data_IF_738704928495
#
_entry.id   IF_738704928495
#
_cell.length_a   1.000
_cell.length_b   1.000
_cell.length_c   1.000
_cell.angle_alpha   90.00
_cell.angle_beta   90.00
_cell.angle_gamma   90.00
#
_symmetry.space_group_name_H-M   'P 1'
#
loop_
_entity.id
_entity.type
_entity.pdbx_description
1 polymer ?
#
# COMPACT_ATOMS: atom_id res chain seq x y z
N UNK A 1 19.10 -8.26 -51.02
CA UNK A 1 20.25 -8.13 -50.10
C UNK A 1 19.99 -7.06 -49.10
N UNK A 2 19.75 -7.26 -47.95
CA UNK A 2 19.20 -6.71 -47.24
C UNK A 2 20.23 -5.55 -46.31
N UNK A 3 20.05 -4.39 -46.46
CA UNK A 3 20.62 -3.29 -46.47
C UNK A 3 20.22 -2.72 -45.26
N UNK A 4 21.13 -3.36 -43.65
CA UNK A 4 20.89 -3.09 -42.82
C UNK A 4 21.51 -2.02 -42.47
N UNK A 5 21.09 -0.61 -42.46
CA UNK A 5 22.43 0.63 -42.36
C UNK A 5 22.06 0.52 -40.88
N UNK A 6 23.67 0.23 -40.25
CA UNK A 6 24.13 0.21 -38.91
C UNK A 6 23.53 0.45 -38.00
N UNK A 7 22.36 0.22 -37.00
CA UNK A 7 21.96 1.13 -36.17
C UNK A 7 20.65 1.57 -36.03
N UNK A 8 19.48 1.48 -37.01
CA UNK A 8 18.37 1.67 -37.46
C UNK A 8 17.71 0.04 -37.76
N UNK A 9 16.91 0.18 -36.35
CA UNK A 9 15.58 -0.54 -36.33
C UNK A 9 14.09 -0.48 -36.70
N UNK A 10 13.40 -1.19 -37.79
CA UNK A 10 12.32 -0.73 -38.19
C UNK A 10 11.24 -1.48 -37.46
N UNK A 11 10.46 -0.99 -36.73
CA UNK A 11 9.64 -1.29 -35.53
C UNK A 11 8.09 -0.86 -36.30
N UNK A 12 7.14 -2.00 -36.32
CA UNK A 12 5.89 -1.70 -36.26
C UNK A 12 5.21 -0.82 -35.37
N UNK A 13 4.78 0.18 -35.93
CA UNK A 13 4.17 1.53 -34.52
C UNK A 13 2.57 0.05 -33.71
N UNK A 14 2.54 -0.22 -34.63
CA UNK A 14 0.91 -0.76 -33.78
C UNK A 14 1.18 -1.93 -33.17
N UNK A 15 2.41 -2.54 -33.22
CA UNK A 15 2.80 -4.01 -32.07
C UNK A 15 3.65 -3.33 -31.12
N UNK A 16 4.19 -2.31 -31.36
CA UNK A 16 5.17 -1.37 -30.38
C UNK A 16 4.07 -0.78 -29.39
N UNK A 17 3.38 0.13 -29.80
CA UNK A 17 2.27 0.60 -29.15
C UNK A 17 1.14 -0.76 -28.19
N UNK A 18 0.65 -1.68 -29.22
CA UNK A 18 -0.19 -2.57 -27.74
C UNK A 18 0.80 -3.47 -26.71
N UNK A 19 2.55 -3.63 -27.29
CA UNK A 19 3.01 -3.99 -26.27
C UNK A 19 3.38 -3.41 -24.93
N UNK A 20 4.15 -1.95 -25.66
CA UNK A 20 4.05 -0.53 -24.33
C UNK A 20 3.01 -0.92 -23.75
N UNK A 21 1.66 0.00 -23.93
CA UNK A 21 0.21 -0.12 -23.68
C UNK A 21 0.13 -1.68 -22.73
N UNK A 22 -0.11 -3.01 -22.73
CA UNK A 22 -0.30 -3.96 -21.96
C UNK A 22 0.88 -3.94 -20.97
N UNK A 23 2.37 -3.33 -21.32
CA UNK A 23 3.47 -3.42 -20.47
C UNK A 23 2.30 -2.41 -18.95
N UNK A 24 2.49 -1.20 -19.33
CA UNK A 24 2.16 0.08 -18.97
C UNK A 24 0.68 -0.11 -17.95
N UNK A 25 0.03 -0.79 -18.71
CA UNK A 25 -1.61 -1.45 -18.31
C UNK A 25 -1.13 -2.35 -16.84
N UNK A 26 -0.27 -3.44 -17.22
CA UNK A 26 -0.25 -4.52 -16.02
C UNK A 26 0.84 -3.92 -14.88
N UNK A 27 1.59 -3.02 -15.04
CA UNK A 27 2.63 -2.14 -14.09
C UNK A 27 1.35 -1.60 -13.09
N UNK A 28 0.44 -0.16 -13.87
CA UNK A 28 -0.40 0.08 -13.11
C UNK A 28 -1.33 -0.94 -12.12
N UNK A 29 -1.67 -2.06 -12.20
CA UNK A 29 -2.80 -3.07 -12.26
C UNK A 29 -1.39 -3.63 -10.91
N UNK A 30 -0.69 -4.26 -10.85
CA UNK A 30 0.17 -4.99 -10.07
C UNK A 30 1.00 -4.11 -8.77
N UNK A 31 1.65 -3.52 -9.39
CA UNK A 31 2.59 -2.51 -9.03
C UNK A 31 1.68 -1.39 -8.32
N UNK A 32 0.71 -0.92 -8.27
CA UNK A 32 -0.37 0.66 -7.63
C UNK A 32 -1.17 0.75 -7.44
N UNK A 33 -2.01 0.68 -8.11
CA UNK A 33 -3.43 0.39 -7.99
C UNK A 33 -4.35 -0.29 -7.17
N UNK A 34 -3.84 -1.98 -7.23
CA UNK A 34 -4.26 -2.81 -6.93
C UNK A 34 -4.14 -3.00 -5.18
N UNK A 35 -4.34 -3.66 -4.27
CA UNK A 35 -3.68 -4.09 -2.72
C UNK A 35 -3.79 -5.74 -2.86
N UNK A 36 -2.93 -5.99 -2.16
CA UNK A 36 -2.94 -7.28 -2.32
C UNK A 36 -3.77 -7.65 -0.73
N UNK A 37 -4.21 -8.83 -1.25
CA UNK A 37 -5.71 -9.40 -0.55
C UNK A 37 -4.86 -10.09 1.12
N UNK A 38 -4.02 -10.26 0.97
CA UNK A 38 -3.02 -10.83 2.58
C UNK A 38 -3.29 -9.42 3.36
N UNK A 39 -2.00 -8.72 3.04
CA UNK A 39 -2.43 -7.99 3.97
C UNK A 39 -3.18 -6.01 3.57
N UNK A 40 -4.12 -6.55 2.41
CA UNK A 40 -4.76 -5.14 2.34
C UNK A 40 -4.04 -3.97 2.01
N UNK A 41 -2.93 -4.21 1.68
CA UNK A 41 -1.75 -2.75 1.01
C UNK A 41 -1.48 -2.63 -0.26
N UNK A 42 -1.64 -1.22 -1.02
CA UNK A 42 -0.45 -1.14 -2.28
C UNK A 42 0.66 -1.18 -1.86
N UNK A 43 1.49 -1.26 -3.31
CA UNK A 43 2.78 -0.89 -2.71
C UNK A 43 3.46 -0.20 -2.33
N UNK A 44 3.02 1.30 -2.33
CA UNK A 44 3.25 2.52 -1.88
C UNK A 44 3.16 2.22 -0.03
N UNK A 45 1.73 2.17 -0.01
CA UNK A 45 1.61 1.72 1.63
C UNK A 45 1.74 1.22 2.33
N UNK A 46 2.76 -0.18 1.57
CA UNK A 46 3.39 -1.47 2.59
C UNK A 46 4.88 -0.83 2.80
N UNK A 47 5.61 -0.27 1.71
CA UNK A 47 6.45 0.15 1.82
C UNK A 47 7.13 1.70 2.45
N UNK A 48 5.57 2.42 2.99
CA UNK A 48 5.48 3.15 4.15
C UNK A 48 6.07 2.69 5.12
N UNK A 49 4.94 1.57 5.43
CA UNK A 49 4.95 1.11 6.78
C UNK A 49 5.62 0.34 6.70
N UNK A 50 6.67 -0.47 6.50
CA UNK A 50 7.92 -1.08 6.03
C UNK A 50 9.00 -0.35 6.72
N UNK A 51 8.93 1.34 5.62
CA UNK A 51 10.25 2.10 5.52
C UNK A 51 10.28 2.72 7.55
N UNK A 52 8.86 2.73 7.81
CA UNK A 52 8.73 3.30 9.09
C UNK A 52 9.24 2.59 10.18
N UNK A 53 8.82 1.63 10.35
CA UNK A 53 9.23 -0.01 10.97
C UNK A 53 10.76 0.29 10.79
N UNK A 54 11.71 0.04 10.14
CA UNK A 54 13.26 0.30 9.67
C UNK A 54 14.03 1.43 10.04
N UNK A 55 12.93 2.65 10.41
CA UNK A 55 13.37 3.69 10.93
C UNK A 55 13.62 3.63 12.56
N UNK A 56 12.23 2.85 13.11
CA UNK A 56 12.03 2.72 14.42
C UNK A 56 11.06 3.72 14.79
N UNK A 57 10.36 4.25 14.23
CA UNK A 57 8.91 5.04 14.19
C UNK A 57 7.89 4.39 15.03
N UNK A 58 7.94 3.68 15.95
CA UNK A 58 7.15 2.56 16.72
C UNK A 58 5.93 3.69 17.35
N UNK A 59 5.26 2.91 17.70
CA UNK A 59 3.87 4.04 18.49
C UNK A 59 4.10 4.61 20.00
N UNK A 60 5.10 3.92 20.53
CA UNK A 60 5.63 4.76 21.87
C UNK A 60 7.43 5.29 21.72
N UNK A 61 7.55 5.43 20.43
CA UNK A 61 8.50 6.17 20.10
C UNK A 61 8.17 8.21 20.00
N UNK A 62 9.03 8.54 19.98
CA UNK A 62 8.74 9.83 19.49
C UNK A 62 8.37 9.66 18.03
N UNK A 63 7.67 10.91 17.44
CA UNK A 63 7.00 11.28 16.28
C UNK A 63 8.46 11.83 15.56
N UNK A 64 8.52 11.48 14.11
CA UNK A 64 9.69 11.68 13.08
C UNK A 64 9.32 12.69 11.93
N UNK A 65 9.85 13.76 11.71
CA UNK A 65 9.37 14.49 10.51
C UNK A 65 9.27 13.64 9.16
N UNK A 66 7.63 13.94 8.68
CA UNK A 66 7.42 13.40 7.94
C UNK A 66 8.31 13.01 6.30
N UNK A 67 8.97 13.96 6.22
CA UNK A 67 9.96 14.31 5.05
C UNK A 67 11.12 13.20 5.50
N UNK A 68 11.77 12.78 6.92
CA UNK A 68 12.58 12.13 6.93
C UNK A 68 11.76 10.37 6.11
N UNK A 69 10.60 10.09 6.73
CA UNK A 69 10.18 8.92 6.40
C UNK A 69 10.01 9.10 5.46
N UNK A 70 9.66 9.72 3.99
CA UNK A 70 9.20 9.95 2.79
C UNK A 70 10.71 9.30 2.10
N UNK A 71 12.07 10.51 2.74
CA UNK A 71 13.31 9.86 2.07
C UNK A 71 13.62 8.69 2.00
N UNK A 72 13.26 8.00 3.48
CA UNK A 72 13.90 6.80 3.43
C UNK A 72 13.46 6.16 2.16
N UNK A 73 12.42 6.13 2.21
CA UNK A 73 10.87 5.43 1.46
C UNK A 73 11.37 5.16 -0.16
N UNK A 74 11.59 6.72 -0.33
CA UNK A 74 11.78 6.96 -2.13
C UNK A 74 13.55 6.42 -2.44
N UNK A 75 13.99 6.72 -1.41
CA UNK A 75 15.78 6.17 -1.47
C UNK A 75 15.61 4.74 -1.77
N UNK A 76 15.36 4.27 -0.86
CA UNK A 76 15.38 2.61 -0.64
C UNK A 76 13.93 1.85 -1.66
N UNK A 77 13.36 2.16 -1.60
CA UNK A 77 11.95 0.90 -2.04
C UNK A 77 11.08 1.87 -3.30
N UNK A 78 10.83 3.06 -3.01
CA UNK A 78 10.13 3.71 -4.03
C UNK A 78 10.33 4.72 -5.22
N UNK A 79 11.19 4.26 -6.04
CA UNK A 79 11.71 4.97 -7.22
C UNK A 79 10.48 6.11 -7.50
N UNK A 80 9.72 7.07 -7.17
CA UNK A 80 8.98 7.74 -7.71
C UNK A 80 9.02 8.79 -7.00
N UNK A 81 8.22 9.80 -7.85
CA UNK A 81 7.95 11.17 -6.67
C UNK A 81 7.66 11.39 -5.30
N UNK A 82 8.30 12.24 -4.49
CA UNK A 82 8.00 12.32 -2.95
C UNK A 82 6.49 12.52 -2.57
N UNK A 83 5.62 13.85 -3.75
CA UNK A 83 4.50 14.01 -3.24
C UNK A 83 3.54 12.85 -3.16
N UNK A 84 4.05 11.60 -4.46
CA UNK A 84 3.05 10.62 -4.21
C UNK A 84 3.14 9.61 -2.89
N UNK A 85 4.37 9.58 -2.08
CA UNK A 85 4.36 9.02 -1.26
C UNK A 85 3.89 9.98 0.03
N UNK A 86 4.29 11.36 -0.34
CA UNK A 86 4.11 11.86 0.78
C UNK A 86 1.92 11.74 1.08
N UNK A 87 1.40 11.92 -0.13
CA UNK A 87 -0.21 11.60 0.08
C UNK A 87 -0.34 10.83 0.47
N UNK A 88 -0.25 9.60 0.19
CA UNK A 88 -0.32 7.87 0.58
C UNK A 88 -0.14 7.72 2.07
N UNK A 89 1.03 8.83 2.37
CA UNK A 89 1.11 8.62 3.92
C UNK A 89 0.40 9.61 4.93
N UNK A 90 -0.19 10.68 4.02
CA UNK A 90 -1.22 11.45 4.68
C UNK A 90 -2.51 10.98 4.44
N UNK A 91 -3.34 10.13 3.78
CA UNK A 91 -3.97 9.70 3.82
C UNK A 91 -4.28 8.52 4.48
N UNK A 92 -3.11 7.63 5.65
CA UNK A 92 -3.18 6.97 6.14
C UNK A 92 -2.95 7.17 7.40
N UNK A 93 -3.02 8.61 7.70
CA UNK A 93 -3.57 9.64 8.70
C UNK A 93 -4.57 10.32 9.07
N UNK A 94 -5.55 9.90 8.05
CA UNK A 94 -6.70 10.68 8.39
C UNK A 94 -7.40 9.85 8.69
N UNK A 95 -8.22 10.30 9.62
CA UNK A 95 -9.68 9.66 10.32
C UNK A 95 -10.88 9.86 9.54
N UNK A 96 -11.18 10.84 8.48
CA UNK A 96 -11.88 10.46 7.76
C UNK A 96 -11.83 9.58 6.41
N UNK A 97 -10.60 9.17 6.19
CA UNK A 97 -10.05 8.59 5.06
C UNK A 97 -9.53 6.58 5.49
N UNK A 98 -9.53 6.90 6.59
CA UNK A 98 -9.54 5.67 7.27
C UNK A 98 -10.34 5.07 8.39
N UNK A 99 -10.68 4.10 8.35
CA UNK A 99 -11.32 3.82 9.62
C UNK A 99 -10.60 3.33 10.51
N UNK A 100 -9.34 2.80 10.63
CA UNK A 100 -8.32 2.41 10.99
C UNK A 100 -6.84 2.99 10.63
N UNK A 101 -6.88 4.28 11.53
CA UNK A 101 -5.57 4.85 10.91
C UNK A 101 -4.43 4.39 11.30
N UNK A 102 -3.37 3.91 10.24
CA UNK A 102 -2.08 3.00 9.83
C UNK A 102 -0.93 3.93 10.72
N UNK A 103 -0.79 5.11 10.10
CA UNK A 103 -0.14 6.27 10.80
C UNK A 103 -0.92 7.33 11.29
N UNK A 104 -0.13 7.26 12.83
CA UNK A 104 -0.36 8.51 13.91
C UNK A 104 0.69 10.09 13.60
N UNK A 105 -0.50 10.89 13.13
CA UNK A 105 0.26 12.21 12.57
C UNK A 105 0.54 13.30 13.65
N UNK A 106 1.16 13.81 13.82
CA UNK A 106 1.34 15.27 14.52
C UNK A 106 1.53 16.12 13.78
N UNK A 107 -0.12 17.40 13.57
CA UNK A 107 0.61 18.52 12.65
C UNK A 107 -0.53 18.60 12.31
N UNK A 108 -0.60 19.22 10.89
CA UNK A 108 -2.14 19.81 9.83
C UNK A 108 -1.71 18.31 8.92
N UNK A 109 -2.92 17.38 8.71
CA UNK A 109 -2.80 16.19 7.91
C UNK A 109 -3.96 16.40 6.88
N UNK A 110 -4.38 17.46 6.91
CA UNK A 110 -5.42 18.03 5.80
C UNK A 110 -7.02 17.92 6.74
N UNK A 111 -8.43 18.29 6.36
CA UNK A 111 -9.36 18.50 6.63
C UNK A 111 -10.30 17.74 5.41
N UNK A 112 -11.76 17.09 6.15
CA UNK A 112 -12.43 16.53 5.28
C UNK A 112 -13.42 17.47 4.46
N UNK A 113 -12.94 19.02 4.76
CA UNK A 113 -13.76 19.90 4.07
C UNK A 113 -12.50 20.32 3.01
N UNK A 114 -11.82 19.34 2.60
CA UNK A 114 -10.76 20.25 1.19
C UNK A 114 -9.54 20.55 1.70
N UNK A 115 -9.06 20.97 3.10
CA UNK A 115 -7.95 21.55 3.22
C UNK A 115 -7.00 19.99 2.76
N UNK A 116 -5.96 20.95 2.05
CA UNK A 116 -4.79 19.86 1.84
C UNK A 116 -3.33 19.76 3.14
N UNK A 117 -3.08 19.07 3.34
CA UNK A 117 -1.90 18.59 4.52
C UNK A 117 -1.26 19.78 4.27
N UNK A 118 -0.59 19.78 5.80
CA UNK A 118 0.81 20.95 5.14
C UNK A 118 2.12 19.95 4.92
N UNK A 119 3.04 21.15 4.33
CA UNK A 119 4.28 20.57 3.79
C UNK A 119 5.31 19.57 4.48
N UNK A 120 5.43 18.38 4.47
CA UNK A 120 6.21 17.06 4.86
C UNK A 120 7.59 17.33 6.27
N UNK A 121 7.55 18.82 5.80
CA UNK A 121 8.83 19.27 6.63
C UNK A 121 7.94 19.56 8.04
N UNK A 122 6.82 20.38 7.69
CA UNK A 122 6.59 20.58 8.96
C UNK A 122 5.85 19.90 9.80
N UNK A 123 4.75 18.41 9.37
CA UNK A 123 4.24 17.35 10.05
C UNK A 123 5.37 16.41 10.06
N UNK A 124 4.72 15.35 11.23
CA UNK A 124 5.36 14.57 12.00
C UNK A 124 5.04 12.97 12.05
N UNK A 125 5.24 11.90 11.78
CA UNK A 125 4.42 10.89 12.00
C UNK A 125 5.06 9.47 12.67
N UNK A 126 4.48 8.74 12.96
CA UNK A 126 4.90 7.64 13.57
C UNK A 126 3.91 5.99 13.45
N UNK A 127 4.27 5.12 13.68
CA UNK A 127 3.47 4.26 13.40
C UNK A 127 2.28 4.05 14.50
N UNK A 128 0.94 4.12 13.69
CA UNK A 128 -0.51 3.37 15.16
C UNK A 128 -0.25 2.14 15.77
N UNK A 129 -0.89 2.21 17.01
CA UNK A 129 -0.83 0.54 17.55
C UNK A 129 -1.52 -0.43 16.68
N UNK A 130 -2.02 0.03 15.85
CA UNK A 130 -2.49 -1.39 14.76
C UNK A 130 -1.70 -1.78 14.18
N UNK A 131 -0.73 -0.40 13.19
CA UNK A 131 0.26 -0.95 12.30
C UNK A 131 1.39 -1.98 13.05
N UNK A 132 1.41 -1.58 14.26
CA UNK A 132 2.13 -2.58 15.19
C UNK A 132 2.10 -4.04 14.63
N UNK A 133 0.34 -4.33 14.62
CA UNK A 133 0.04 -5.92 15.21
C UNK A 133 0.42 -5.82 13.38
N UNK A 134 0.43 -4.97 12.14
CA UNK A 134 0.85 -5.51 11.45
C UNK A 134 1.53 -6.04 11.14
N UNK A 135 3.11 -5.40 11.76
CA UNK A 135 4.65 -5.78 11.52
C UNK A 135 4.96 -6.91 12.60
N UNK A 136 4.55 -6.71 13.33
CA UNK A 136 4.48 -7.97 14.52
C UNK A 136 5.78 -9.03 14.38
N UNK A 137 5.37 -9.97 13.44
CA UNK A 137 6.03 -10.94 13.29
C UNK A 137 7.11 -10.91 11.79
N UNK A 138 7.46 -9.97 11.40
CA UNK A 138 7.86 -9.33 10.21
C UNK A 138 9.58 -10.19 10.56
N UNK A 139 9.82 -10.31 11.34
CA UNK A 139 11.56 -11.39 11.64
C UNK A 139 11.26 -12.76 11.69
N UNK A 140 10.48 -13.31 11.73
CA UNK A 140 9.73 -14.93 11.92
C UNK A 140 9.63 -15.28 11.14
N UNK A 141 10.50 -15.26 9.57
CA UNK A 141 10.35 -16.10 8.02
C UNK A 141 8.48 -16.59 7.99
N UNK A 142 8.11 -15.64 8.17
CA UNK A 142 6.49 -15.66 7.81
C UNK A 142 6.44 -15.39 6.23
N UNK A 143 6.87 -14.39 5.92
CA UNK A 143 6.98 -13.85 4.52
C UNK A 143 7.96 -13.69 3.50
N UNK A 144 7.84 -14.00 2.52
CA UNK A 144 8.82 -13.52 1.45
C UNK A 144 9.42 -12.08 1.68
N UNK A 145 10.87 -12.34 1.49
CA UNK A 145 11.32 -10.70 1.17
C UNK A 145 11.85 -10.92 -0.54
N UNK A 146 11.61 -9.75 -1.18
CA UNK A 146 12.18 -9.59 -2.62
C UNK A 146 13.37 -8.46 -2.86
N UNK A 147 13.99 -8.24 -3.97
CA UNK A 147 14.98 -7.32 -4.02
C UNK A 147 14.19 -6.06 -4.72
N UNK A 148 14.70 -5.08 -4.19
CA UNK A 148 14.28 -3.63 -4.29
C UNK A 148 14.08 -3.21 -5.68
N UNK A 149 14.47 -2.13 -5.61
CA UNK A 149 14.18 -1.68 -7.56
C UNK A 149 15.72 -1.43 -8.14
N UNK A 150 16.81 -1.25 -7.00
CA UNK A 150 18.46 -1.23 -7.54
C UNK A 150 18.88 -2.39 -7.01
N UNK A 151 18.44 -3.76 -6.53
CA UNK A 151 18.68 -4.75 -5.82
C UNK A 151 19.77 -4.83 -4.65
N UNK A 152 20.01 -3.43 -4.22
CA UNK A 152 20.93 -3.44 -3.24
C UNK A 152 19.88 -3.41 -1.84
N UNK A 153 18.79 -3.37 -2.34
CA UNK A 153 17.91 -3.74 -0.13
C UNK A 153 17.18 -4.85 -0.34
N UNK A 154 16.37 -5.25 0.13
CA UNK A 154 15.37 -6.07 0.20
C UNK A 154 13.93 -5.47 1.39
N UNK A 155 12.68 -5.68 0.32
CA UNK A 155 11.41 -5.21 0.86
C UNK A 155 10.57 -6.34 0.93
N UNK A 156 9.50 -6.35 1.84
CA UNK A 156 8.64 -7.36 2.45
C UNK A 156 8.03 -7.30 1.11
N UNK A 157 7.33 -8.89 0.31
CA UNK A 157 6.96 -9.22 -1.06
C UNK A 157 5.26 -8.24 -0.24
N UNK A 158 4.91 -9.03 0.88
CA UNK A 158 3.80 -8.69 2.07
C UNK A 158 4.08 -8.59 3.15
N UNK A 159 3.36 -7.79 4.32
CA UNK A 159 3.40 -8.01 5.58
C UNK A 159 2.37 -8.98 6.21
N UNK A 160 3.17 -9.36 7.25
CA UNK A 160 2.65 -10.48 8.09
C UNK A 160 1.28 -10.18 9.47
N UNK A 161 0.38 -9.58 8.13
CA UNK A 161 -0.95 -9.06 9.05
C UNK A 161 -1.60 -10.06 10.17
N UNK A 162 -1.36 -9.58 10.96
CA UNK A 162 -2.32 -10.59 12.37
C UNK A 162 -3.85 -10.14 12.19
N UNK A 163 -4.58 -9.53 11.17
CA UNK A 163 -5.70 -8.68 10.82
C UNK A 163 -5.92 -8.47 9.55
N UNK A 164 -7.27 -8.54 9.22
CA UNK A 164 -7.73 -8.29 7.65
C UNK A 164 -8.21 -6.93 7.41
N UNK A 165 -6.61 -6.66 7.51
CA UNK A 165 -6.82 -4.97 6.98
C UNK A 165 -7.48 -4.45 5.72
N UNK A 166 -7.55 -5.61 4.97
CA UNK A 166 -8.54 -5.24 3.31
C UNK A 166 -9.58 -5.04 3.68
N UNK A 167 -10.52 -5.42 4.52
CA UNK A 167 -11.52 -5.92 4.83
C UNK A 167 -12.04 -4.47 6.16
N UNK A 168 -10.97 -4.23 6.99
CA UNK A 168 -10.95 -3.00 8.22
C UNK A 168 -11.30 -1.80 7.73
N UNK A 169 -10.09 -1.63 6.87
CA UNK A 169 -10.30 -0.58 6.42
C UNK A 169 -10.51 -0.23 4.97
N UNK A 170 -11.10 -1.27 4.09
CA UNK A 170 -11.47 -1.31 2.85
C UNK A 170 -10.32 -0.71 1.54
N UNK A 171 -10.44 -0.55 0.83
CA UNK A 171 -9.54 0.05 -0.61
C UNK A 171 -10.44 0.76 -1.84
N UNK A 172 -10.34 1.97 -2.28
CA UNK A 172 -10.36 2.15 -3.53
C UNK A 172 -8.92 2.31 -4.59
N UNK A 173 -9.59 1.81 -5.29
CA UNK A 173 -8.32 1.85 -6.91
C UNK A 173 -8.76 1.97 -8.20
N UNK A 174 -8.14 2.51 -9.19
CA UNK A 174 -8.49 2.99 -10.53
C UNK A 174 -7.27 2.33 -11.20
N UNK A 175 -7.53 1.27 -11.83
CA UNK A 175 -6.66 0.60 -12.59
C UNK A 175 -6.90 0.53 -14.04
N UNK A 176 -6.01 0.40 -15.24
CA UNK A 176 -6.71 0.34 -16.67
C UNK A 176 -7.31 -0.65 -17.16
N UNK A 177 -8.18 -0.94 -17.37
CA UNK A 177 -9.18 -1.69 -17.45
C UNK A 177 -10.22 -2.20 -16.43
N UNK A 178 -9.74 -2.22 -15.13
CA UNK A 178 -10.55 -2.48 -14.20
C UNK A 178 -10.34 -1.22 -12.53
N UNK A 179 -11.22 -1.45 -11.96
CA UNK A 179 -11.34 -0.83 -10.70
C UNK A 179 -11.70 -1.54 -9.27
N UNK A 180 -11.27 -1.43 -8.22
CA UNK A 180 -11.45 -1.67 -6.74
C UNK A 180 -12.50 -0.84 -5.95
N UNK A 181 -13.56 -1.70 -5.51
CA UNK A 181 -13.82 -0.39 -4.39
C UNK A 181 -14.39 -0.82 -3.16
N UNK A 182 -13.88 -0.94 -2.60
CA UNK A 182 -14.27 -1.92 -0.86
C UNK A 182 -14.46 -1.41 0.13
N UNK A 183 -15.72 -1.12 0.99
CA UNK A 183 -15.95 -0.27 1.69
C UNK A 183 -15.20 -0.68 3.30
N UNK A 184 -15.13 0.20 4.17
CA UNK A 184 -14.75 -0.35 5.92
C UNK A 184 -15.34 -0.90 6.11
N UNK A 185 -15.00 -2.02 7.19
CA UNK A 185 -15.81 -3.00 7.84
C UNK A 185 -15.23 -2.67 9.72
N UNK A 186 -16.20 -3.14 10.52
CA UNK A 186 -16.33 -2.70 11.82
C UNK A 186 -15.36 -4.37 12.26
N UNK A 187 -14.12 -3.59 12.81
CA UNK A 187 -13.34 -4.67 13.37
C UNK A 187 -13.60 -6.08 14.03
N UNK A 188 -14.61 -5.92 14.59
CA UNK A 188 -15.09 -6.65 15.79
C UNK A 188 -16.21 -7.63 15.34
N UNK A 189 -16.86 -7.06 13.96
CA UNK A 189 -17.54 -8.05 13.26
C UNK A 189 -16.87 -9.07 12.17
N UNK A 190 -15.58 -7.96 11.84
CA UNK A 190 -14.64 -8.82 10.76
C UNK A 190 -14.14 -10.04 11.42
N UNK A 191 -13.93 -9.88 12.49
CA UNK A 191 -13.41 -10.90 13.44
C UNK A 191 -14.24 -12.01 13.56
N UNK A 192 -15.07 -11.83 13.95
CA UNK A 192 -16.65 -12.68 13.97
C UNK A 192 -16.73 -13.70 13.14
N UNK A 193 -16.68 -12.70 11.31
CA UNK A 193 -16.79 -13.47 10.12
C UNK A 193 -15.60 -14.35 10.00
N UNK A 194 -14.43 -13.94 10.44
CA UNK A 194 -13.05 -15.07 10.35
C UNK A 194 -13.42 -15.98 11.67
N UNK A 195 -13.55 -15.68 12.41
CA UNK A 195 -14.15 -17.38 13.54
C UNK A 195 -15.19 -18.07 13.05
N UNK A 196 -15.96 -17.72 12.38
CA UNK A 196 -17.45 -18.17 11.66
C UNK A 196 -17.12 -18.82 10.62
N UNK A 197 -16.18 -18.29 9.77
CA UNK A 197 -15.20 -18.80 8.81
C UNK A 197 -14.27 -20.26 8.89
N UNK A 198 -14.09 -20.16 9.79
CA UNK A 198 -12.65 -21.02 10.94
C UNK A 198 -13.41 -22.12 11.07
N UNK A 199 -14.40 -22.06 12.22
CA UNK A 199 -15.66 -23.35 12.14
C UNK A 199 -16.09 -23.76 10.85
N UNK A 200 -16.63 -23.22 9.89
CA UNK A 200 -17.35 -24.18 9.34
C UNK A 200 -16.85 -23.35 7.70
N UNK A 201 -15.75 -23.26 7.16
CA UNK A 201 -15.26 -23.12 5.64
C UNK A 201 -16.71 -23.06 4.76
N UNK A 202 -17.39 -23.54 4.80
CA UNK A 202 -18.54 -23.69 3.61
C UNK A 202 -19.31 -22.50 4.00
N UNK A 203 -19.60 -21.77 5.00
CA UNK A 203 -20.39 -20.92 5.72
C UNK A 203 -19.86 -19.31 4.80
N UNK A 204 -19.63 -19.17 3.63
CA UNK A 204 -18.98 -18.10 3.23
C UNK A 204 -20.21 -17.42 2.01
N UNK A 205 -21.33 -18.66 1.82
CA UNK A 205 -22.56 -18.32 1.00
C UNK A 205 -23.60 -17.81 2.26
N UNK A 206 -23.53 -18.35 3.48
CA UNK A 206 -24.25 -17.18 4.99
C UNK A 206 -24.02 -15.70 4.73
N UNK A 207 -22.92 -15.40 4.44
CA UNK A 207 -22.08 -14.19 5.48
C UNK A 207 -22.48 -13.24 3.78
N UNK A 208 -22.76 -13.95 2.52
CA UNK A 208 -23.64 -13.08 1.10
C UNK A 208 -24.97 -12.37 1.34
N UNK A 209 -25.41 -13.69 2.51
CA UNK A 209 -26.83 -12.93 2.37
C UNK A 209 -27.21 -12.10 3.73
N UNK A 210 -26.52 -11.68 3.86
CA UNK A 210 -26.53 -10.17 5.01
C UNK A 210 -26.20 -9.12 4.17
N UNK A 211 -25.94 -8.89 3.25
CA UNK A 211 -25.66 -7.88 2.78
C UNK A 211 -26.74 -7.01 1.78
N UNK A 212 -27.89 -7.11 2.12
CA UNK A 212 -28.96 -7.28 1.71
C UNK A 212 -30.09 -6.03 2.49
#
# INVERSE_FOLDING_TARGET
MDNQEKGIRKIQLTSEMKTSFMNYAMSVIVARALPDVRDGMKPVQRRIVYGMNELGCYSDKAYKKSARIVGEVMGKYHPHGDSSIYEALVRMAQDFSYRYMLVDGHGNFGSIDGDGAAAMRYTEARMSKISMELMRDINKDTIDFIPNYDGEEREPSVLPCRIPNLLVNGTTGIAVGMATNMPPHNIGEVIDAVIAVSKNPVSYTHLRAHET
#
